data_IF_328938178375
#
_entry.id   IF_328938178375
#
_cell.length_a   1.000
_cell.length_b   1.000
_cell.length_c   1.000
_cell.angle_alpha   90.00
_cell.angle_beta   90.00
_cell.angle_gamma   90.00
#
_symmetry.space_group_name_H-M   'P 1'
#
loop_
_entity.id
_entity.type
_entity.pdbx_description
1 polymer ?
#
# COMPACT_ATOMS: atom_id res chain seq x y z
N UNK A 1 -5.52 32.21 24.17
CA UNK A 1 -5.65 31.42 25.22
C UNK A 1 -7.06 30.10 23.69
N UNK A 2 -7.02 29.06 24.76
CA UNK A 2 -7.46 27.65 23.85
C UNK A 2 -8.89 27.88 24.03
N UNK A 3 -9.43 28.19 22.98
CA UNK A 3 -11.45 28.40 23.15
C UNK A 3 -11.54 26.98 23.85
N UNK A 4 -12.65 26.38 24.66
CA UNK A 4 -12.90 25.52 25.20
C UNK A 4 -13.90 24.33 24.33
N UNK A 5 -14.02 24.58 23.06
CA UNK A 5 -14.68 23.96 22.34
C UNK A 5 -13.71 23.09 20.88
N UNK A 6 -12.57 24.05 21.42
CA UNK A 6 -11.04 23.48 19.70
C UNK A 6 -10.60 22.08 20.77
N UNK A 7 -10.04 20.73 20.17
CA UNK A 7 -10.36 19.97 20.29
C UNK A 7 -8.87 19.50 19.64
N UNK A 8 -7.85 19.00 20.65
CA UNK A 8 -6.34 18.67 19.76
C UNK A 8 -6.44 17.33 19.04
N UNK A 9 -5.64 17.40 18.45
CA UNK A 9 -5.19 16.50 16.83
C UNK A 9 -5.05 15.12 17.60
N UNK A 10 -4.13 15.41 18.39
CA UNK A 10 -3.79 14.10 19.43
C UNK A 10 -4.93 13.63 20.65
N UNK A 11 -5.97 14.33 20.24
CA UNK A 11 -7.40 13.43 21.01
C UNK A 11 -7.85 12.25 20.99
N UNK A 12 -7.93 11.36 21.71
CA UNK A 12 -8.17 9.99 21.49
C UNK A 12 -9.60 9.77 21.97
N UNK A 13 -10.14 8.83 21.38
CA UNK A 13 -11.25 8.10 21.87
C UNK A 13 -10.30 6.96 23.40
N UNK A 14 -10.95 7.11 24.41
CA UNK A 14 -10.57 6.30 24.87
C UNK A 14 -11.52 5.27 25.84
N UNK A 15 -10.84 4.01 26.46
CA UNK A 15 -12.05 3.06 27.27
C UNK A 15 -11.01 1.88 28.02
N UNK A 16 -11.82 0.96 28.50
CA UNK A 16 -10.97 -0.14 29.33
C UNK A 16 -10.47 -0.76 28.28
N UNK A 17 -9.05 -0.80 28.11
CA UNK A 17 -8.03 -1.82 26.78
C UNK A 17 -8.17 -1.13 25.65
N UNK A 18 -8.40 0.00 25.88
CA UNK A 18 -9.12 0.31 23.71
C UNK A 18 -8.67 2.19 23.86
N UNK A 19 -7.57 2.45 23.24
CA UNK A 19 -7.95 3.98 22.75
C UNK A 19 -7.83 4.31 20.72
N UNK A 20 -8.98 4.87 20.66
CA UNK A 20 -9.48 5.26 19.13
C UNK A 20 -8.91 6.48 18.66
N UNK A 21 -8.03 6.37 17.57
CA UNK A 21 -7.14 7.96 17.00
C UNK A 21 -8.80 8.45 16.18
N UNK A 22 -8.84 9.47 16.19
CA UNK A 22 -10.25 10.45 15.56
C UNK A 22 -9.54 10.86 13.62
N UNK A 23 -10.52 10.79 13.49
CA UNK A 23 -10.61 11.30 12.05
C UNK A 23 -10.52 12.68 12.25
N UNK A 24 -10.23 13.70 10.86
CA UNK A 24 -10.04 14.96 11.31
C UNK A 24 -11.18 15.61 11.54
N UNK A 25 -11.80 16.34 12.47
CA UNK A 25 -12.66 17.24 12.90
C UNK A 25 -12.47 18.33 12.83
N UNK A 26 -13.80 19.12 12.13
CA UNK A 26 -13.27 20.88 11.93
C UNK A 26 -13.22 21.68 12.90
N UNK A 27 -13.28 21.13 14.32
CA UNK A 27 -13.73 21.30 15.92
C UNK A 27 -12.08 21.33 16.09
N UNK A 28 -10.72 20.68 15.59
CA UNK A 28 -9.35 20.89 15.32
C UNK A 28 -9.04 22.27 15.24
N UNK A 29 -9.60 22.41 14.43
CA UNK A 29 -8.84 23.57 13.64
C UNK A 29 -9.67 24.73 14.13
N UNK A 30 -8.68 25.66 14.15
CA UNK A 30 -8.97 27.54 14.52
C UNK A 30 -9.69 27.99 13.80
N UNK A 31 -10.90 28.41 14.10
CA UNK A 31 -11.60 29.70 13.37
C UNK A 31 -11.35 30.79 12.92
N UNK A 32 -9.98 31.04 13.55
CA UNK A 32 -8.95 32.00 12.62
C UNK A 32 -8.09 31.61 11.56
N UNK A 33 -7.94 30.59 10.67
CA UNK A 33 -8.04 30.25 9.52
C UNK A 33 -8.72 30.80 8.75
N UNK A 34 -8.49 32.32 8.34
CA UNK A 34 -9.06 32.99 7.39
C UNK A 34 -9.68 32.56 6.11
N UNK A 35 -10.69 32.39 5.85
CA UNK A 35 -11.57 32.28 4.64
C UNK A 35 -10.98 31.81 3.35
N UNK A 36 -9.59 32.84 2.94
CA UNK A 36 -8.58 32.07 2.04
C UNK A 36 -7.41 30.82 2.32
N UNK A 37 -7.30 30.44 3.54
CA UNK A 37 -6.60 29.26 3.37
C UNK A 37 -7.11 28.10 4.11
N UNK A 38 -7.69 27.72 3.56
CA UNK A 38 -8.04 26.21 3.56
C UNK A 38 -7.01 25.45 4.85
N UNK A 39 -7.83 25.05 6.20
CA UNK A 39 -6.94 23.80 6.87
C UNK A 39 -5.96 22.80 6.41
N UNK A 40 -4.87 23.39 6.23
CA UNK A 40 -3.93 22.22 5.67
C UNK A 40 -4.01 20.95 6.38
N UNK A 41 -4.70 20.11 5.61
CA UNK A 41 -4.77 18.41 5.73
C UNK A 41 -3.30 18.10 5.38
N UNK A 42 -2.35 17.21 6.06
CA UNK A 42 -1.71 16.75 5.08
C UNK A 42 -1.31 15.78 4.54
N UNK A 43 -0.48 15.69 3.67
CA UNK A 43 -0.07 15.03 2.17
C UNK A 43 0.09 13.56 2.54
N UNK A 44 -0.61 12.68 2.47
CA UNK A 44 -0.22 10.83 2.99
C UNK A 44 -0.12 10.25 1.43
N UNK A 45 0.83 9.52 1.96
CA UNK A 45 2.04 8.70 1.12
C UNK A 45 1.65 7.11 1.03
N UNK A 46 0.87 6.26 0.09
CA UNK A 46 1.07 4.81 -0.28
C UNK A 46 1.94 5.12 -1.46
N UNK A 47 2.56 3.50 -0.72
CA UNK A 47 3.23 2.80 -2.32
C UNK A 47 2.55 1.16 -2.80
N UNK A 48 1.97 1.26 -3.39
CA UNK A 48 1.24 0.07 -3.68
C UNK A 48 2.46 -0.63 -4.97
N UNK A 49 2.45 -1.94 -4.55
CA UNK A 49 3.86 -2.69 -5.12
C UNK A 49 3.00 -4.17 -5.53
N UNK A 50 3.06 -4.05 -6.99
CA UNK A 50 2.90 -5.24 -7.68
C UNK A 50 3.96 -6.17 -8.08
N UNK A 51 4.25 -7.09 -7.73
CA UNK A 51 5.68 -8.32 -8.49
C UNK A 51 5.70 -8.63 -9.85
N UNK A 52 6.44 -8.54 -10.28
CA UNK A 52 6.55 -9.42 -11.84
C UNK A 52 6.20 -8.70 -13.12
N UNK A 53 6.12 -7.57 -12.87
CA UNK A 53 5.72 -6.56 -13.78
C UNK A 53 4.46 -6.29 -14.92
N UNK A 54 3.92 -6.15 -16.35
CA UNK A 54 3.06 -6.02 -16.81
C UNK A 54 3.14 -6.85 -18.32
N UNK A 55 2.19 -7.23 -19.00
CA UNK A 55 2.24 -7.20 -20.89
C UNK A 55 2.58 -6.31 -21.44
N UNK A 56 3.72 -5.46 -21.44
CA UNK A 56 3.83 -4.37 -22.15
C UNK A 56 3.04 -3.63 -23.25
N UNK A 57 2.53 -4.68 -23.82
CA UNK A 57 1.09 -3.90 -25.21
C UNK A 57 -0.35 -3.59 -25.14
N UNK A 58 -0.12 -3.83 -23.44
CA UNK A 58 -1.77 -4.28 -23.07
C UNK A 58 -1.56 -3.32 -21.81
N UNK A 59 -0.46 -2.24 -21.64
CA UNK A 59 -0.44 -1.54 -20.57
C UNK A 59 -0.32 0.01 -20.86
N UNK A 60 0.22 0.25 -22.16
CA UNK A 60 0.30 1.48 -22.52
C UNK A 60 -0.90 2.42 -22.57
N UNK A 61 -1.27 3.18 -22.29
CA UNK A 61 -2.27 3.90 -22.74
C UNK A 61 -1.90 4.87 -24.89
N UNK A 62 -3.15 4.89 -24.73
CA UNK A 62 -3.05 5.73 -26.12
C UNK A 62 -3.33 7.11 -25.89
N UNK A 63 -2.55 8.15 -27.19
CA UNK A 63 -2.55 9.74 -26.36
C UNK A 63 -1.59 9.74 -25.51
N UNK A 64 -2.03 11.35 -25.30
CA UNK A 64 -0.86 11.68 -24.07
C UNK A 64 -1.59 13.19 -23.82
N UNK A 65 -0.80 13.37 -22.28
CA UNK A 65 -1.40 14.64 -21.84
C UNK A 65 -3.25 14.26 -21.51
N UNK A 66 -4.29 15.00 -21.20
CA UNK A 66 -5.70 15.21 -20.74
C UNK A 66 -6.43 14.15 -22.13
N UNK A 67 -5.61 13.82 -22.88
CA UNK A 67 -6.14 13.59 -23.91
C UNK A 67 -5.78 12.27 -24.25
N UNK A 68 -6.07 11.11 -23.77
CA UNK A 68 -5.53 9.91 -23.30
C UNK A 68 -6.90 8.53 -23.23
N UNK A 69 -6.75 7.25 -23.67
CA UNK A 69 -7.78 6.51 -23.62
C UNK A 69 -6.99 5.46 -22.99
N UNK A 70 -7.15 4.99 -21.70
CA UNK A 70 -6.92 3.83 -20.98
C UNK A 70 -6.43 2.52 -21.54
N UNK A 71 -5.38 1.89 -21.52
CA UNK A 71 -5.46 0.36 -22.36
C UNK A 71 -6.43 -0.51 -21.82
N UNK A 72 -6.27 -1.53 -22.09
CA UNK A 72 -7.40 -2.94 -21.56
C UNK A 72 -7.07 -3.13 -20.53
N UNK A 73 -5.63 -3.11 -19.97
CA UNK A 73 -5.19 -3.52 -18.66
C UNK A 73 -5.77 -2.38 -17.55
N UNK A 74 -5.64 -1.26 -18.00
CA UNK A 74 -6.52 0.17 -17.09
C UNK A 74 -7.73 0.14 -17.19
N UNK A 75 -8.50 -0.44 -17.67
CA UNK A 75 -9.93 -0.43 -17.87
C UNK A 75 -10.48 -0.09 -16.21
N UNK A 76 -9.89 -1.00 -15.43
CA UNK A 76 -10.65 -0.86 -13.76
C UNK A 76 -10.51 0.37 -13.32
N UNK A 77 -9.61 1.26 -13.87
CA UNK A 77 -9.07 2.61 -13.24
C UNK A 77 -10.01 3.72 -13.95
N UNK A 78 -11.35 3.33 -14.88
CA UNK A 78 -11.94 4.06 -15.52
C UNK A 78 -12.79 5.17 -15.15
N UNK A 79 -13.49 4.70 -13.81
CA UNK A 79 -13.98 6.03 -12.82
C UNK A 79 -13.03 6.90 -12.09
N UNK A 80 -11.62 6.57 -11.94
CA UNK A 80 -10.53 7.79 -11.94
C UNK A 80 -10.08 7.97 -12.52
N UNK A 81 -9.88 8.31 -13.71
CA UNK A 81 -9.63 8.79 -14.79
C UNK A 81 -8.41 10.22 -14.77
N UNK A 82 -9.67 10.65 -13.87
CA UNK A 82 -9.01 12.49 -13.46
C UNK A 82 -8.48 12.28 -12.63
N UNK A 83 -8.57 11.22 -11.33
CA UNK A 83 -7.83 11.24 -10.20
C UNK A 83 -6.60 10.80 -10.39
N UNK A 84 -5.77 9.68 -11.82
CA UNK A 84 -4.70 9.31 -11.96
C UNK A 84 -3.91 10.33 -13.04
N UNK A 85 -2.62 9.92 -12.71
CA UNK A 85 -1.40 10.18 -13.63
C UNK A 85 -0.92 8.59 -13.97
N UNK A 86 -0.57 8.64 -15.84
CA UNK A 86 -0.03 7.00 -16.29
C UNK A 86 1.49 7.97 -16.44
N UNK A 87 2.79 7.39 -16.03
CA UNK A 87 4.17 7.81 -15.81
C UNK A 87 5.08 6.76 -17.15
N UNK A 88 5.24 7.16 -18.39
CA UNK A 88 6.05 6.47 -19.23
C UNK A 88 7.02 6.86 -19.35
N UNK A 89 8.37 5.90 -19.93
CA UNK A 89 9.68 5.72 -19.93
C UNK A 89 10.35 6.07 -18.28
N UNK A 90 9.68 5.71 -17.36
CA UNK A 90 10.58 6.06 -16.20
C UNK A 90 11.20 4.70 -16.14
N UNK A 91 12.54 4.79 -15.71
CA UNK A 91 13.40 3.56 -15.30
C UNK A 91 13.98 3.65 -13.80
N UNK A 92 14.36 2.25 -12.97
CA UNK A 92 15.22 2.30 -12.30
C UNK A 92 16.44 1.80 -12.75
N UNK A 93 17.45 2.89 -12.57
CA UNK A 93 18.87 2.89 -13.67
C UNK A 93 19.70 1.92 -12.99
N UNK A 94 19.93 1.80 -11.58
CA UNK A 94 20.54 1.38 -10.13
C UNK A 94 20.02 -0.08 -10.02
N UNK A 95 19.34 -0.61 -10.94
CA UNK A 95 18.90 -2.08 -11.06
C UNK A 95 19.35 -2.77 -12.01
N UNK A 96 20.44 -2.13 -12.69
CA UNK A 96 21.36 -2.44 -13.77
C UNK A 96 22.70 -2.56 -13.38
N UNK A 97 23.21 -3.88 -12.94
CA UNK A 97 24.75 -4.27 -12.77
C UNK A 97 24.93 -5.51 -12.82
N UNK A 98 26.27 -6.09 -13.11
CA UNK A 98 26.76 -7.57 -13.54
C UNK A 98 26.23 -8.41 -12.13
N UNK A 99 25.15 -9.30 -12.80
CA UNK A 99 24.94 -9.99 -11.91
C UNK A 99 23.53 -10.34 -11.22
N UNK A 100 22.99 -8.95 -11.76
CA UNK A 100 21.25 -8.14 -11.60
C UNK A 100 20.56 -8.84 -11.95
N UNK A 101 20.67 -10.11 -12.35
CA UNK A 101 19.44 -10.89 -13.47
C UNK A 101 18.30 -11.22 -12.75
N UNK A 102 17.24 -11.21 -13.09
CA UNK A 102 15.87 -11.94 -12.35
C UNK A 102 15.41 -10.29 -11.92
N UNK A 103 14.39 -11.11 -10.63
CA UNK A 103 13.61 -10.04 -10.10
C UNK A 103 14.01 -9.20 -8.89
N UNK A 104 15.00 -9.79 -8.42
CA UNK A 104 15.22 -9.27 -6.89
C UNK A 104 16.08 -8.09 -7.15
N UNK A 105 16.60 -7.77 -7.84
CA UNK A 105 17.71 -6.50 -8.10
C UNK A 105 16.70 -5.33 -8.60
N UNK A 106 15.30 -5.75 -9.29
CA UNK A 106 14.59 -4.82 -9.64
C UNK A 106 13.47 -4.30 -8.98
N UNK A 107 13.19 -5.57 -7.73
CA UNK A 107 12.04 -5.03 -7.26
C UNK A 107 12.85 -4.56 -5.42
N UNK A 108 13.76 -5.18 -5.11
CA UNK A 108 14.31 -4.72 -3.96
C UNK A 108 14.46 -3.33 -3.45
N UNK A 109 14.90 -2.72 -4.65
CA UNK A 109 15.53 -1.11 -4.57
C UNK A 109 14.90 -0.65 -5.38
N UNK A 110 13.26 -0.84 -5.57
CA UNK A 110 12.05 -0.04 -6.58
C UNK A 110 12.27 1.25 -5.76
N UNK A 111 11.97 1.29 -4.49
CA UNK A 111 11.66 2.54 -3.32
C UNK A 111 13.18 3.06 -2.61
N UNK A 112 14.03 2.23 -3.03
CA UNK A 112 15.59 3.21 -2.82
C UNK A 112 16.19 4.09 -3.99
N UNK A 113 15.79 3.14 -4.99
CA UNK A 113 16.34 3.63 -6.42
C UNK A 113 18.18 3.68 -6.50
N UNK A 114 18.27 2.69 -5.33
CA UNK A 114 20.22 2.87 -5.40
C UNK A 114 20.66 1.12 -5.53
N UNK A 115 21.66 0.81 -5.72
CA UNK A 115 22.01 -0.59 -6.35
C UNK A 115 22.34 -1.41 -5.36
N UNK A 116 21.46 -2.51 -5.15
CA UNK A 116 21.54 -3.28 -3.96
C UNK A 116 23.24 -4.24 -4.30
N UNK A 117 23.45 -4.70 -2.86
CA UNK A 117 24.18 -5.87 -2.69
C UNK A 117 23.97 -6.84 -3.30
N UNK A 118 24.51 -8.02 -4.72
CA UNK A 118 24.23 -9.22 -4.65
C UNK A 118 25.23 -10.24 -3.31
N UNK A 119 24.32 -10.96 -2.81
CA UNK A 119 24.80 -12.10 -1.57
C UNK A 119 23.64 -12.64 -1.53
N UNK A 120 24.12 -13.64 -1.05
CA UNK A 120 23.19 -15.27 -0.24
C UNK A 120 22.73 -14.62 1.26
N UNK A 121 22.84 -13.29 1.78
CA UNK A 121 21.99 -13.00 2.97
C UNK A 121 23.26 -12.77 3.76
N UNK A 122 24.52 -12.25 4.04
CA UNK A 122 25.29 -12.60 5.13
C UNK A 122 25.40 -10.91 5.06
N UNK A 123 25.16 -10.46 3.81
CA UNK A 123 25.63 -9.01 3.69
C UNK A 123 24.94 -7.88 3.01
N UNK A 124 23.98 -8.05 3.55
CA UNK A 124 22.40 -7.42 2.66
C UNK A 124 22.38 -6.02 2.76
N UNK A 125 22.22 -5.75 2.23
CA UNK A 125 22.43 -3.73 1.69
C UNK A 125 21.81 -3.26 0.34
N UNK A 126 20.75 -2.42 0.63
CA UNK A 126 19.67 -1.95 -0.55
C UNK A 126 20.22 -0.87 -0.99
N UNK A 127 21.19 -0.19 -0.85
CA UNK A 127 22.11 0.87 -0.85
C UNK A 127 21.86 2.30 -0.36
N UNK A 128 20.38 2.34 0.54
CA UNK A 128 20.19 3.00 1.17
C UNK A 128 18.89 3.05 1.69
N UNK A 129 18.28 4.19 2.41
CA UNK A 129 16.74 4.40 2.88
C UNK A 129 16.01 4.66 2.16
N UNK A 130 14.87 3.96 1.93
CA UNK A 130 13.43 3.97 0.85
C UNK A 130 13.04 5.21 0.70
N UNK A 131 12.49 5.68 0.18
CA UNK A 131 11.83 7.01 -0.28
C UNK A 131 10.62 7.11 1.15
N UNK A 132 9.87 6.11 1.38
CA UNK A 132 8.59 5.39 2.55
C UNK A 132 9.36 6.22 3.69
N UNK A 133 10.62 5.51 4.01
CA UNK A 133 10.94 5.83 5.50
C UNK A 133 11.65 7.06 5.18
N UNK A 134 12.35 7.81 4.57
CA UNK A 134 12.40 9.03 4.24
C UNK A 134 11.25 9.83 4.84
N UNK A 135 10.13 10.13 4.02
CA UNK A 135 9.13 10.40 4.40
C UNK A 135 8.62 10.22 5.87
N UNK A 136 8.40 8.57 5.99
CA UNK A 136 8.27 8.81 7.53
C UNK A 136 9.15 9.15 8.34
N UNK A 137 10.24 9.66 8.42
CA UNK A 137 11.08 10.18 9.14
C UNK A 137 10.73 11.50 9.46
N UNK A 138 10.36 12.23 8.52
CA UNK A 138 9.34 13.76 8.25
C UNK A 138 8.89 13.96 9.24
N UNK A 139 7.41 12.84 9.30
CA UNK A 139 6.05 12.61 10.02
C UNK A 139 6.47 12.07 10.99
N UNK A 140 7.44 11.55 11.95
CA UNK A 140 7.27 10.70 12.79
C UNK A 140 7.13 10.98 14.14
N UNK A 141 7.22 12.54 14.47
CA UNK A 141 6.63 13.18 15.60
C UNK A 141 5.23 13.53 15.80
N UNK A 142 4.40 13.66 14.64
CA UNK A 142 3.39 13.72 14.12
C UNK A 142 2.35 13.03 14.29
N UNK A 143 2.74 11.52 13.95
CA UNK A 143 1.74 10.46 14.51
C UNK A 143 2.11 9.34 15.04
N UNK A 144 0.99 8.68 15.07
CA UNK A 144 1.26 7.33 15.90
C UNK A 144 2.21 6.58 15.95
N UNK A 145 2.25 5.74 14.25
CA UNK A 145 2.84 5.24 13.67
C UNK A 145 3.84 5.74 13.03
N UNK A 146 4.73 5.96 12.32
CA UNK A 146 6.05 6.49 11.58
C UNK A 146 6.12 6.42 10.16
N UNK A 147 5.16 4.59 10.31
CA UNK A 147 4.94 4.32 8.73
C UNK A 147 4.05 2.83 9.01
N UNK A 148 3.32 2.48 8.25
CA UNK A 148 3.07 1.39 8.08
C UNK A 148 3.05 0.06 6.88
N UNK A 149 3.76 -1.09 7.30
CA UNK A 149 3.99 -1.74 6.15
C UNK A 149 3.26 -3.28 6.21
N UNK A 150 2.42 -3.23 4.59
CA UNK A 150 1.34 -4.43 4.79
C UNK A 150 1.73 -5.35 3.50
N UNK A 151 0.89 -6.24 3.44
CA UNK A 151 1.20 -6.70 2.58
C UNK A 151 0.68 -8.87 2.23
N UNK A 152 0.30 -9.80 1.47
CA UNK A 152 -0.64 -10.69 1.15
C UNK A 152 0.71 -11.83 1.82
N UNK A 153 2.03 -11.30 1.17
CA UNK A 153 3.02 -13.06 1.33
C UNK A 153 3.89 -12.35 2.92
N UNK A 154 4.07 -13.42 3.49
CA UNK A 154 5.41 -13.56 4.59
C UNK A 154 6.64 -13.02 3.84
N UNK A 155 7.56 -12.81 4.47
CA UNK A 155 9.02 -12.93 4.22
C UNK A 155 9.37 -13.93 3.87
N UNK A 156 9.61 -14.39 2.72
CA UNK A 156 10.52 -15.47 2.35
C UNK A 156 12.24 -15.62 2.59
N UNK A 157 12.43 -16.80 3.32
CA UNK A 157 13.80 -16.78 3.85
C UNK A 157 14.72 -17.64 2.82
N UNK A 158 15.93 -17.56 2.70
CA UNK A 158 16.46 -18.55 2.21
C UNK A 158 17.39 -17.71 0.83
N UNK A 159 17.80 -19.15 0.34
CA UNK A 159 18.67 -17.94 -1.03
C UNK A 159 17.71 -19.01 -2.56
N UNK A 160 17.77 -17.54 -3.46
CA UNK A 160 17.38 -18.47 -4.72
C UNK A 160 19.20 -18.71 -5.52
N UNK A 161 19.09 -19.82 -5.58
CA UNK A 161 20.47 -20.90 -5.77
C UNK A 161 20.81 -20.15 -7.46
N UNK A 162 19.55 -20.04 -8.63
CA UNK A 162 20.10 -19.70 -9.62
C UNK A 162 20.97 -18.62 -9.63
N UNK A 163 20.63 -17.56 -9.51
CA UNK A 163 20.59 -16.39 -9.12
C UNK A 163 21.09 -15.00 -8.00
N UNK A 164 21.30 -15.98 -7.05
CA UNK A 164 22.40 -16.32 -6.28
C UNK A 164 22.30 -14.74 -5.31
N UNK A 165 20.65 -14.48 -5.20
CA UNK A 165 19.85 -14.07 -4.00
C UNK A 165 19.31 -14.20 -3.02
N UNK A 166 19.86 -13.80 -1.92
CA UNK A 166 18.55 -14.12 -0.65
C UNK A 166 17.24 -13.41 -0.96
N UNK A 167 16.60 -14.36 -1.12
CA UNK A 167 14.88 -14.16 -0.81
C UNK A 167 14.34 -13.26 -0.58
N UNK A 168 15.13 -12.09 0.47
CA UNK A 168 14.65 -11.56 1.69
C UNK A 168 14.44 -10.32 0.75
N UNK A 169 15.13 -9.87 -0.46
CA UNK A 169 15.45 -8.57 -1.81
C UNK A 169 13.84 -8.99 -2.33
N UNK A 170 13.25 -10.09 -2.47
CA UNK A 170 12.28 -10.00 -3.61
C UNK A 170 10.61 -9.63 -2.40
N UNK A 171 11.33 -9.65 -0.84
CA UNK A 171 10.24 -9.52 0.03
C UNK A 171 9.88 -8.58 0.67
N UNK A 172 10.95 -7.35 0.69
CA UNK A 172 10.62 -6.34 1.17
C UNK A 172 11.40 -5.00 0.09
N UNK A 173 10.29 -3.64 -0.30
CA UNK A 173 11.12 -2.90 -0.93
C UNK A 173 11.43 -1.65 -0.05
N UNK A 174 11.15 -1.60 1.24
CA UNK A 174 10.91 -0.61 2.74
C UNK A 174 12.54 -0.74 3.10
N UNK A 175 12.97 0.08 3.22
CA UNK A 175 14.35 0.20 3.75
C UNK A 175 14.73 1.21 4.72
N UNK A 176 14.61 0.82 6.12
CA UNK A 176 14.18 1.75 6.97
C UNK A 176 15.81 1.98 7.42
N UNK A 177 17.15 1.68 6.80
CA UNK A 177 18.78 1.28 6.72
C UNK A 177 18.93 0.87 4.97
N UNK A 178 20.20 1.20 4.86
CA UNK A 178 20.76 0.00 3.58
C UNK A 178 20.55 -1.20 4.43
N UNK A 179 20.79 -1.62 5.82
CA UNK A 179 20.81 -2.69 5.66
C UNK A 179 19.39 -3.97 6.37
N UNK A 180 18.56 -2.31 6.69
CA UNK A 180 17.06 -2.92 7.54
C UNK A 180 16.13 -2.75 6.76
N UNK A 181 15.56 -3.95 6.62
CA UNK A 181 14.26 -3.90 5.52
C UNK A 181 13.19 -3.90 6.81
N UNK A 182 12.02 -3.50 6.59
CA UNK A 182 10.92 -3.62 7.06
C UNK A 182 9.65 -4.75 6.77
N UNK A 183 9.56 -5.56 7.65
CA UNK A 183 8.69 -6.83 7.64
C UNK A 183 6.97 -5.95 7.73
N UNK A 184 6.24 -6.91 6.77
CA UNK A 184 4.96 -6.42 6.22
C UNK A 184 3.89 -7.34 7.32
N UNK A 185 2.76 -6.53 7.72
CA UNK A 185 1.93 -7.30 8.30
C UNK A 185 0.95 -8.36 7.45
N UNK A 186 0.57 -9.26 7.32
CA UNK A 186 -0.23 -10.03 6.39
C UNK A 186 -1.59 -10.24 7.41
N UNK A 187 -1.79 -10.03 8.29
CA UNK A 187 -3.25 -10.72 9.24
C UNK A 187 -3.77 -9.17 9.27
N UNK A 188 -5.00 -9.15 8.79
CA UNK A 188 -6.13 -8.06 8.81
C UNK A 188 -6.24 -8.06 10.01
N UNK A 189 -6.63 -9.18 11.06
CA UNK A 189 -7.13 -8.74 12.34
C UNK A 189 -5.78 -8.29 13.70
N UNK A 190 -4.24 -9.02 12.31
CA UNK A 190 -3.45 -7.78 13.74
C UNK A 190 -3.38 -6.82 13.32
N UNK A 191 -2.90 -6.36 12.05
CA UNK A 191 -3.41 -4.95 11.17
C UNK A 191 -3.96 -4.00 11.91
N UNK A 192 -5.55 -4.66 12.17
CA UNK A 192 -6.47 -3.87 12.84
C UNK A 192 -6.62 -2.95 14.48
N UNK A 193 -5.93 -4.78 14.74
CA UNK A 193 -5.82 -4.52 16.62
C UNK A 193 -4.45 -3.41 16.47
N UNK A 194 -3.66 -3.25 15.99
CA UNK A 194 -2.27 -2.82 15.58
C UNK A 194 -2.71 -1.39 15.98
N UNK A 195 -3.86 -0.69 15.13
CA UNK A 195 -4.15 0.64 15.13
C UNK A 195 -5.21 1.02 16.28
N UNK A 196 -6.03 -0.03 16.82
CA UNK A 196 -6.90 0.30 18.05
C UNK A 196 -6.79 -0.55 19.13
N UNK A 197 -5.87 -1.70 19.47
CA UNK A 197 -5.59 -2.18 20.56
C UNK A 197 -4.60 -1.30 21.26
N UNK A 198 -4.48 -0.42 22.54
CA UNK A 198 -3.51 -0.22 23.49
C UNK A 198 -3.79 -1.03 24.25
N UNK A 199 -3.08 -1.64 24.21
CA UNK A 199 -2.58 -2.30 25.65
C UNK A 199 -2.50 -1.22 26.97
N UNK A 200 -3.45 -1.20 27.68
CA UNK A 200 -3.96 -0.85 29.00
C UNK A 200 -3.18 -1.65 29.79
N UNK A 201 -2.36 -1.45 30.60
CA UNK A 201 -1.58 -2.14 31.26
C UNK A 201 -2.98 -2.24 32.67
N UNK A 202 -3.09 -3.64 32.84
CA UNK A 202 -4.20 -3.72 33.60
C UNK A 202 -5.01 -5.00 33.29
N UNK A 203 -4.85 -5.23 31.82
CA UNK A 203 -6.40 -6.24 31.07
C UNK A 203 -6.13 -7.94 32.58
N UNK A 204 -7.10 -7.62 33.00
CA UNK A 204 -7.40 -9.50 33.56
C UNK A 204 -6.65 -10.71 32.47
N UNK A 205 -5.67 -10.90 32.86
CA UNK A 205 -4.84 -12.57 32.14
C UNK A 205 -6.50 -13.55 32.47
N UNK A 206 -7.17 -13.59 31.01
CA UNK A 206 -8.32 -15.18 31.35
C UNK A 206 -9.41 -14.70 30.56
N UNK A 207 -10.01 -13.63 29.82
CA UNK A 207 -10.91 -12.72 29.18
C UNK A 207 -10.20 -13.09 27.45
N UNK A 208 -11.32 -13.91 26.83
CA UNK A 208 -10.83 -13.75 25.56
C UNK A 208 -11.14 -12.52 24.90
N UNK A 209 -10.02 -11.69 24.59
CA UNK A 209 -10.15 -9.74 23.94
C UNK A 209 -10.95 -9.68 23.16
N UNK A 210 -11.27 -10.92 22.53
CA UNK A 210 -11.87 -11.08 21.00
C UNK A 210 -13.33 -11.51 21.37
N UNK A 211 -14.43 -11.31 22.33
CA UNK A 211 -15.40 -11.77 22.74
C UNK A 211 -16.53 -10.01 22.23
N UNK A 212 -15.69 -9.11 22.80
CA UNK A 212 -16.11 -7.75 23.12
C UNK A 212 -15.54 -6.80 21.68
N UNK A 213 -16.59 -5.76 21.02
CA UNK A 213 -16.40 -4.55 19.99
C UNK A 213 -15.06 -3.81 20.46
N UNK A 214 -14.74 -3.41 20.01
CA UNK A 214 -13.51 -2.20 20.54
C UNK A 214 -14.85 -0.66 21.12
N UNK A 215 -15.80 -1.28 19.82
CA UNK A 215 -16.54 0.12 20.07
C UNK A 215 -17.12 0.57 21.39
N UNK A 216 -17.66 -0.68 21.88
CA UNK A 216 -18.41 -0.95 23.08
C UNK A 216 -17.43 -0.24 24.44
N UNK A 217 -16.25 -0.51 24.17
CA UNK A 217 -15.10 0.15 25.09
C UNK A 217 -14.85 1.23 25.15
N UNK A 218 -15.14 1.78 23.85
CA UNK A 218 -15.17 3.39 24.10
C UNK A 218 -16.22 4.41 24.13
N UNK A 219 -17.54 3.56 23.51
CA UNK A 219 -19.11 4.55 23.40
C UNK A 219 -19.29 5.00 23.98
N UNK A 220 -19.22 5.44 25.79
CA UNK A 220 -19.16 6.42 26.49
C UNK A 220 -18.52 7.86 26.41
N UNK A 221 -16.79 7.34 25.57
CA UNK A 221 -16.20 8.59 25.67
C UNK A 221 -16.24 9.43 24.11
N UNK A 222 -17.20 8.06 23.82
CA UNK A 222 -17.21 8.70 21.90
C UNK A 222 -19.08 9.52 22.01
N UNK A 223 -19.51 9.31 22.79
CA UNK A 223 -20.97 9.45 23.02
C UNK A 223 -20.83 11.62 23.68
N UNK A 224 -19.36 11.49 24.83
CA UNK A 224 -19.32 12.35 25.61
C UNK A 224 -18.55 13.65 24.15
N UNK A 225 -17.73 12.85 23.65
CA UNK A 225 -17.48 13.45 21.67
C UNK A 225 -18.88 14.32 21.78
N UNK A 226 -19.40 13.46 20.96
CA UNK A 226 -20.47 13.58 20.21
C UNK A 226 -20.78 14.77 20.80
N UNK A 227 -21.40 14.84 22.00
CA UNK A 227 -22.19 15.70 22.53
C UNK A 227 -21.73 17.14 22.62
N UNK A 228 -20.04 17.54 22.47
CA UNK A 228 -19.55 18.90 22.00
C UNK A 228 -18.61 19.09 20.55
N UNK A 229 -19.48 18.21 19.62
CA UNK A 229 -18.94 18.29 18.29
C UNK A 229 -20.53 18.79 17.35
N UNK A 230 -19.80 19.96 16.47
CA UNK A 230 -20.77 20.37 15.58
C UNK A 230 -21.51 19.75 14.75
N UNK A 231 -22.75 19.71 14.49
CA UNK A 231 -23.01 19.07 13.33
C UNK A 231 -22.30 17.98 12.19
N UNK A 232 -21.38 18.20 11.50
CA UNK A 232 -20.67 17.85 10.21
C UNK A 232 -19.65 17.21 10.99
N UNK A 233 -19.02 17.41 12.34
CA UNK A 233 -18.12 16.82 12.88
C UNK A 233 -18.68 15.16 13.53
N UNK A 234 -19.99 15.50 13.96
CA UNK A 234 -21.11 14.20 14.69
C UNK A 234 -20.96 13.16 13.29
N UNK A 235 -21.36 13.62 12.27
CA UNK A 235 -21.57 13.15 11.31
C UNK A 235 -20.26 12.33 10.45
N UNK A 236 -19.37 12.99 10.64
CA UNK A 236 -17.44 12.29 10.52
C UNK A 236 -17.44 11.38 10.94
N UNK A 237 -17.76 11.18 12.91
CA UNK A 237 -17.46 10.54 13.59
C UNK A 237 -18.16 9.60 13.78
N UNK A 238 -19.47 9.43 13.76
CA UNK A 238 -20.20 7.87 13.00
C UNK A 238 -20.07 7.62 11.93
N UNK A 239 -19.72 8.10 10.56
CA UNK A 239 -19.44 7.39 9.75
C UNK A 239 -17.97 6.67 10.07
N UNK A 240 -17.15 7.16 10.86
CA UNK A 240 -15.76 6.64 11.33
C UNK A 240 -15.93 5.30 12.18
N UNK A 241 -16.67 5.45 13.03
CA UNK A 241 -16.82 4.73 13.97
C UNK A 241 -17.80 3.47 13.11
N UNK A 242 -18.89 3.45 12.49
CA UNK A 242 -19.65 2.59 12.06
C UNK A 242 -18.45 1.68 10.69
N UNK A 243 -17.40 2.86 10.32
CA UNK A 243 -16.23 1.87 9.15
C UNK A 243 -15.63 0.76 9.87
N UNK A 244 -15.75 1.47 11.40
CA UNK A 244 -14.88 0.57 12.01
C UNK A 244 -15.41 -0.53 12.11
N UNK A 245 -16.77 -0.48 12.20
CA UNK A 245 -17.36 -1.91 12.95
C UNK A 245 -17.92 -2.59 11.88
N UNK A 246 -17.89 -2.38 10.53
CA UNK A 246 -18.37 -2.82 9.31
C UNK A 246 -16.93 -3.69 9.03
N UNK A 247 -15.57 -3.04 9.51
CA UNK A 247 -14.24 -4.10 9.39
C UNK A 247 -14.33 -4.81 10.15
N UNK A 248 -14.56 -4.82 11.55
CA UNK A 248 -14.08 -5.60 12.96
C UNK A 248 -15.35 -6.55 12.51
N UNK A 249 -16.34 -6.67 12.09
CA UNK A 249 -17.72 -7.76 11.77
C UNK A 249 -17.10 -8.29 10.54
N UNK A 250 -16.28 -7.99 9.34
CA UNK A 250 -15.97 -8.78 8.35
C UNK A 250 -14.53 -9.84 9.31
N UNK A 251 -13.80 -9.32 9.75
CA UNK A 251 -12.77 -9.62 10.72
C UNK A 251 -13.22 -11.24 11.11
N UNK A 252 -14.24 -10.76 12.13
CA UNK A 252 -14.41 -11.78 12.44
C UNK A 252 -15.81 -12.64 12.18
N UNK A 253 -15.94 -13.07 11.07
CA UNK A 253 -16.93 -13.75 10.24
C UNK A 253 -16.08 -15.04 10.15
N UNK A 254 -16.74 -16.02 11.30
CA UNK A 254 -16.18 -16.93 11.53
C UNK A 254 -16.32 -18.30 10.62
N UNK A 255 -17.76 -17.70 9.74
CA UNK A 255 -17.57 -19.05 8.39
C UNK A 255 -16.49 -19.45 7.92
N UNK A 256 -15.84 -18.18 6.41
CA UNK A 256 -15.08 -18.39 6.12
C UNK A 256 -13.92 -19.29 7.02
N UNK A 257 -13.69 -19.34 7.94
CA UNK A 257 -12.19 -20.09 8.37
C UNK A 257 -12.83 -21.73 8.51
N UNK A 258 -14.41 -22.05 8.43
CA UNK A 258 -14.62 -23.58 8.99
C UNK A 258 -14.56 -23.97 7.05
N UNK A 259 -14.76 -22.96 6.35
CA UNK A 259 -15.03 -23.43 5.19
C UNK A 259 -13.54 -23.43 4.63
N UNK A 260 -12.61 -22.95 5.12
CA UNK A 260 -11.74 -22.82 4.59
C UNK A 260 -10.34 -24.72 5.28
N UNK A 261 -11.42 -24.48 6.71
CA UNK A 261 -10.22 -25.77 6.97
C UNK A 261 -11.12 -27.50 6.45
N UNK A 262 -12.20 -26.96 5.90
CA UNK A 262 -13.00 -28.29 5.30
C UNK A 262 -11.89 -28.82 3.99
N UNK A 263 -10.88 -27.81 3.37
CA UNK A 263 -10.67 -28.02 2.33
C UNK A 263 -9.01 -28.82 2.28
N UNK A 264 -8.26 -29.17 3.74
CA UNK A 264 -7.34 -29.69 3.30
C UNK A 264 -7.22 -30.93 3.69
N UNK A 265 -6.33 -31.78 2.96
CA UNK A 265 -6.39 -32.82 2.52
C UNK A 265 -5.39 -33.74 3.19
N UNK A 266 -5.25 -34.96 3.62
CA UNK A 266 -4.05 -35.90 4.31
C UNK A 266 -2.71 -35.28 3.31
N UNK A 267 -2.69 -35.62 2.09
CA UNK A 267 -1.66 -35.66 1.50
C UNK A 267 -0.35 -34.22 1.19
N UNK A 268 -1.59 -32.98 1.29
CA UNK A 268 -1.33 -31.69 1.40
C UNK A 268 -0.64 -31.78 2.92
N UNK A 269 -1.22 -32.21 4.26
CA UNK A 269 -1.12 -32.00 5.36
C UNK A 269 1.06 -33.07 5.59
N UNK A 270 1.13 -34.21 4.69
CA UNK A 270 2.60 -35.15 4.68
C UNK A 270 3.54 -33.61 4.28
N UNK A 271 3.36 -33.09 2.96
CA UNK A 271 4.31 -32.40 2.07
C UNK A 271 4.67 -30.79 3.10
N UNK A 272 3.40 -30.41 3.84
CA UNK A 272 4.03 -29.43 5.06
C UNK A 272 5.26 -29.73 6.01
N UNK A 273 4.95 -30.42 6.54
CA UNK A 273 6.06 -30.86 7.69
C UNK A 273 7.40 -31.33 6.79
N UNK A 274 7.40 -31.41 5.86
CA UNK A 274 8.52 -31.69 4.97
C UNK A 274 9.40 -30.56 4.50
N UNK A 275 7.99 -29.41 4.45
CA UNK A 275 8.58 -27.67 3.95
C UNK A 275 9.00 -27.06 4.89
N UNK A 276 8.68 -27.74 6.35
CA UNK A 276 8.66 -26.10 7.93
C UNK A 276 7.58 -25.24 7.57
N UNK A 277 6.92 -25.47 6.78
CA UNK A 277 5.63 -24.31 6.23
C UNK A 277 4.68 -24.62 7.00
N UNK A 278 3.54 -23.40 7.62
CA UNK A 278 2.37 -23.48 8.28
C UNK A 278 1.06 -24.22 6.86
N UNK A 279 0.42 -24.88 7.51
CA UNK A 279 -0.69 -25.57 6.32
C UNK A 279 -1.38 -23.93 5.98
N UNK A 280 -1.79 -23.00 6.87
CA UNK A 280 -2.42 -21.83 6.42
C UNK A 280 -1.62 -21.17 5.08
N UNK A 281 -0.19 -21.23 5.06
CA UNK A 281 0.71 -20.49 4.48
C UNK A 281 1.10 -21.36 3.07
N UNK A 282 0.69 -22.20 2.88
CA UNK A 282 1.05 -23.39 1.88
C UNK A 282 -0.14 -22.90 1.49
N UNK A 283 -0.97 -22.79 1.41
CA UNK A 283 -2.69 -23.04 1.06
C UNK A 283 -2.90 -21.68 0.71
N UNK A 284 -2.34 -20.57 1.44
CA UNK A 284 -2.89 -19.26 1.09
C UNK A 284 -2.34 -18.65 -0.71
N UNK A 285 -0.45 -19.94 -0.42
CA UNK A 285 -0.18 -19.31 -1.59
C UNK A 285 -0.03 -20.36 -2.88
N UNK A 286 -0.19 -21.62 -2.44
CA UNK A 286 -0.58 -22.84 -3.94
C UNK A 286 -1.67 -23.34 -3.69
N UNK A 287 -2.43 -23.29 -3.26
CA UNK A 287 -4.26 -23.89 -3.69
C UNK A 287 -5.14 -22.82 -4.05
N UNK A 288 -4.51 -21.56 -4.77
CA UNK A 288 -5.42 -20.48 -5.86
C UNK A 288 -6.64 -20.26 -4.95
N UNK A 289 -6.76 -19.81 -3.86
CA UNK A 289 -7.56 -19.26 -2.65
C UNK A 289 -7.72 -17.96 -3.36
N UNK A 290 -9.26 -17.19 -3.14
CA UNK A 290 -9.35 -16.18 -3.30
C UNK A 290 -9.28 -15.18 -2.24
N UNK A 291 -7.90 -14.22 -2.81
CA UNK A 291 -7.52 -12.98 -1.83
C UNK A 291 -8.01 -11.94 -1.85
N UNK A 292 -9.35 -11.68 -2.71
CA UNK A 292 -9.96 -10.63 -2.80
C UNK A 292 -10.31 -10.14 -1.67
N UNK A 293 -10.87 -10.87 -0.64
CA UNK A 293 -11.74 -9.86 0.53
C UNK A 293 -10.23 -9.60 1.35
N UNK A 294 -9.61 -10.68 1.37
CA UNK A 294 -8.26 -10.11 2.44
C UNK A 294 -7.48 -8.92 1.84
N UNK A 295 -7.54 -9.19 0.77
CA UNK A 295 -6.63 -7.79 -0.08
C UNK A 295 -7.54 -6.09 0.45
N UNK A 296 -9.03 -6.61 0.12
CA UNK A 296 -9.53 -5.36 -0.20
C UNK A 296 -10.30 -4.66 2.07
N UNK A 297 -9.95 -6.14 2.77
CA UNK A 297 -9.73 -5.77 4.35
C UNK A 297 -8.48 -5.37 4.60
N UNK A 298 -7.30 -5.33 4.07
CA UNK A 298 -6.17 -4.51 4.39
C UNK A 298 -6.16 -3.41 3.81
N UNK A 299 -6.66 -2.95 2.53
CA UNK A 299 -7.09 -1.52 2.13
C UNK A 299 -7.79 -0.88 3.04
N UNK A 300 -8.89 -1.27 3.63
CA UNK A 300 -9.89 -0.87 4.73
C UNK A 300 -8.99 -0.32 6.13
N UNK A 301 -8.57 -0.73 6.20
CA UNK A 301 -7.71 -0.63 7.50
C UNK A 301 -6.64 0.39 7.47
N UNK A 302 -5.89 0.40 5.60
CA UNK A 302 -4.87 1.40 5.63
C UNK A 302 -5.67 2.51 5.68
N UNK A 303 -6.75 2.75 5.19
CA UNK A 303 -7.88 3.53 4.71
C UNK A 303 -8.11 4.59 5.80
N UNK A 304 -8.68 3.40 7.21
CA UNK A 304 -8.83 4.22 8.58
C UNK A 304 -7.72 4.71 9.30
N UNK A 305 -6.71 4.23 8.73
CA UNK A 305 -5.04 4.47 8.80
C UNK A 305 -4.53 6.08 8.69
N UNK A 306 -4.48 6.54 7.66
CA UNK A 306 -4.56 7.43 7.19
C UNK A 306 -5.86 8.38 7.31
N UNK A 307 -7.02 7.89 7.80
CA UNK A 307 -8.14 8.83 7.58
C UNK A 307 -8.34 9.66 9.37
N UNK A 308 -7.60 8.36 9.81
CA UNK A 308 -7.57 8.94 11.72
C UNK A 308 -6.04 9.67 12.15
N UNK A 309 -5.49 9.93 10.95
CA UNK A 309 -4.04 10.32 11.34
C UNK A 309 -2.91 9.42 11.84
N UNK A 310 -3.30 7.84 12.16
CA UNK A 310 -2.34 7.41 13.02
C UNK A 310 -1.21 6.86 11.69
N UNK A 311 -1.15 7.19 10.83
CA UNK A 311 0.04 7.21 9.75
C UNK A 311 -0.09 8.11 8.59
N UNK A 312 1.00 8.51 8.09
CA UNK A 312 0.83 9.49 7.04
C UNK A 312 1.65 8.41 5.58
N UNK A 313 2.48 7.33 6.27
CA UNK A 313 3.14 6.39 5.04
C UNK A 313 2.73 5.29 4.94
N UNK A 314 2.21 4.86 4.34
CA UNK A 314 1.77 3.21 3.62
C UNK A 314 2.60 2.52 2.94
N UNK A 315 3.31 1.11 2.92
CA UNK A 315 3.75 0.59 2.28
C UNK A 315 2.71 -0.87 1.71
N UNK A 316 2.42 -1.25 0.75
CA UNK A 316 1.13 -2.46 0.32
C UNK A 316 2.12 -3.10 -0.49
N UNK A 317 2.17 -4.58 -0.47
CA UNK A 317 3.10 -5.48 -1.43
C UNK A 317 1.82 -6.24 -1.52
N UNK A 318 1.25 -7.01 -2.65
CA UNK A 318 0.33 -7.62 -3.14
C UNK A 318 0.79 -9.26 -2.97
N UNK A 319 2.44 -9.46 -3.80
CA UNK A 319 3.72 -10.29 -2.74
C UNK A 319 4.85 -9.97 -2.67
N UNK A 320 5.43 -11.30 -3.08
CA UNK A 320 6.55 -10.99 -2.90
C UNK A 320 7.46 -11.60 -4.64
N UNK A 321 8.06 -10.58 -5.04
CA UNK A 321 8.79 -11.29 -6.53
C UNK A 321 9.10 -12.82 -5.92
N UNK A 322 9.10 -13.60 -7.41
CA UNK A 322 8.87 -14.73 -7.42
C UNK A 322 8.59 -15.79 -6.57
N UNK A 323 7.48 -15.55 -5.83
CA UNK A 323 6.67 -16.19 -5.42
C UNK A 323 5.71 -17.32 -5.98
N UNK A 324 4.82 -18.42 -5.24
CA UNK A 324 4.60 -19.19 -6.02
C UNK A 324 2.68 -18.83 -5.65
N UNK A 325 2.24 -17.71 -5.53
CA UNK A 325 1.01 -16.98 -5.32
C UNK A 325 0.40 -17.28 -6.67
N UNK A 326 -0.69 -18.44 -6.25
CA UNK A 326 -1.39 -18.82 -7.69
C UNK A 326 -2.91 -18.13 -7.19
N UNK A 327 -2.86 -17.38 -9.02
CA UNK A 327 -4.21 -17.31 -8.87
C UNK A 327 -5.47 -17.86 -9.66
N UNK A 328 -5.40 -18.84 -9.84
CA UNK A 328 -6.37 -19.82 -10.11
C UNK A 328 -8.06 -19.58 -9.66
N UNK A 329 -7.77 -18.90 -8.29
CA UNK A 329 -9.36 -18.51 -8.21
C UNK A 329 -9.76 -17.40 -9.25
N UNK A 330 -8.95 -16.64 -10.53
CA UNK A 330 -9.59 -16.21 -11.50
C UNK A 330 -9.83 -16.97 -12.26
N UNK A 331 -10.97 -16.86 -13.09
CA UNK A 331 -11.78 -17.51 -14.44
C UNK A 331 -11.03 -16.91 -15.15
N UNK A 332 -10.04 -18.25 -16.19
CA UNK A 332 -9.24 -18.44 -17.18
C UNK A 332 -7.91 -18.34 -16.45
N UNK A 333 -7.71 -18.67 -15.27
CA UNK A 333 -6.13 -18.61 -14.69
C UNK A 333 -5.74 -19.83 -13.79
N UNK A 334 -4.90 -20.52 -14.52
CA UNK A 334 -4.46 -21.86 -13.79
C UNK A 334 -3.44 -22.04 -13.35
N UNK A 335 -2.42 -20.92 -12.97
CA UNK A 335 -1.24 -20.96 -12.34
C UNK A 335 -0.78 -19.85 -11.23
N UNK A 336 0.32 -19.79 -10.78
CA UNK A 336 1.05 -18.54 -10.20
C UNK A 336 1.62 -17.50 -11.08
N UNK A 337 1.44 -16.42 -9.89
CA UNK A 337 1.72 -14.59 -11.05
C UNK A 337 3.23 -15.20 -11.61
N UNK A 338 4.31 -15.30 -10.75
CA UNK A 338 5.30 -15.19 -10.96
C UNK A 338 5.89 -16.70 -12.41
N UNK A 339 5.21 -17.43 -12.19
CA UNK A 339 5.67 -18.96 -13.58
C UNK A 339 4.69 -17.79 -14.47
N UNK A 340 3.75 -17.74 -14.99
CA UNK A 340 2.78 -17.38 -16.26
C UNK A 340 3.65 -15.72 -16.58
N UNK A 341 4.20 -14.90 -15.38
CA UNK A 341 5.02 -13.61 -16.15
C UNK A 341 6.43 -14.42 -17.16
N UNK A 342 6.75 -15.39 -16.52
CA UNK A 342 7.75 -15.88 -17.98
C UNK A 342 7.04 -16.67 -19.27
N UNK A 343 6.64 -15.72 -19.80
CA UNK A 343 5.22 -15.97 -20.71
C UNK A 343 5.80 -16.70 -22.12
N UNK A 344 7.20 -16.46 -22.15
CA UNK A 344 7.65 -17.22 -23.65
C UNK A 344 7.69 -16.69 -25.00
N UNK A 345 6.53 -15.63 -25.04
CA UNK A 345 5.31 -15.10 -26.02
C UNK A 345 4.39 -16.23 -25.94
N UNK A 346 4.28 -16.86 -25.34
CA UNK A 346 2.31 -18.10 -25.46
C UNK A 346 1.77 -16.74 -25.25
N UNK A 347 0.64 -17.11 -25.97
CA UNK A 347 -0.54 -16.30 -25.65
C UNK A 347 -1.66 -16.57 -24.53
N UNK A 348 -1.23 -17.97 -24.59
CA UNK A 348 -2.55 -18.35 -23.15
C UNK A 348 -2.08 -17.77 -21.65
N UNK A 349 -0.55 -17.61 -21.92
CA UNK A 349 0.15 -17.61 -20.60
C UNK A 349 -0.07 -16.09 -20.17
N UNK A 350 0.05 -14.86 -21.72
CA UNK A 350 -0.25 -13.69 -21.83
C UNK A 350 -1.21 -13.00 -21.33
N UNK A 351 -2.95 -14.26 -21.91
CA UNK A 351 -3.95 -13.45 -21.71
C UNK A 351 -4.32 -13.61 -20.15
N UNK A 352 -3.87 -15.03 -19.38
CA UNK A 352 -3.90 -14.81 -17.94
C UNK A 352 -2.57 -14.05 -17.12
N UNK A 353 -1.64 -13.75 -17.46
CA UNK A 353 -0.85 -12.37 -16.75
C UNK A 353 -1.77 -11.38 -17.15
N UNK A 354 -2.49 -10.73 -18.24
CA UNK A 354 -3.00 -9.74 -18.25
C UNK A 354 -4.46 -9.68 -17.18
N UNK A 355 -5.09 -11.07 -17.20
CA UNK A 355 -6.25 -11.21 -15.91
C UNK A 355 -5.67 -10.82 -14.69
N UNK A 356 -4.17 -11.38 -14.25
CA UNK A 356 -3.87 -11.40 -12.88
C UNK A 356 -3.11 -10.01 -12.78
N UNK A 357 -2.73 -8.76 -13.68
CA UNK A 357 -2.85 -7.58 -14.14
C UNK A 357 -4.29 -6.74 -13.88
N UNK A 358 -5.16 -7.23 -14.31
CA UNK A 358 -6.33 -6.58 -14.05
C UNK A 358 -6.99 -6.84 -12.95
N UNK A 359 -7.32 -7.33 -12.02
CA UNK A 359 -7.23 -8.09 -10.65
C UNK A 359 -6.25 -7.38 -9.72
N UNK A 360 -5.33 -7.04 -9.76
CA UNK A 360 -3.98 -6.25 -9.11
C UNK A 360 -4.63 -4.98 -8.88
N UNK A 361 -5.14 -4.24 -10.77
CA UNK A 361 -5.57 -2.37 -10.91
C UNK A 361 -7.01 -2.81 -10.04
N UNK A 362 -7.80 -3.43 -10.26
CA UNK A 362 -9.29 -3.48 -9.48
C UNK A 362 -8.81 -3.23 -8.53
N UNK A 363 -8.22 -4.14 -7.94
CA UNK A 363 -8.12 -3.86 -5.75
C UNK A 363 -7.28 -2.11 -5.60
N UNK A 364 -6.44 -1.71 -6.65
CA UNK A 364 -6.01 -0.67 -6.42
C UNK A 364 -6.48 0.63 -6.66
N UNK A 365 -8.18 0.33 -8.22
CA UNK A 365 -8.77 0.92 -8.23
C UNK A 365 -10.14 1.10 -6.62
N UNK A 366 -10.04 -0.06 -6.12
CA UNK A 366 -11.12 0.16 -4.93
C UNK A 366 -10.64 0.16 -3.61
N UNK A 367 -9.34 0.67 -3.55
CA UNK A 367 -8.48 1.61 -2.45
C UNK A 367 -8.56 2.98 -2.77
N UNK A 368 -8.37 3.61 -4.36
CA UNK A 368 -8.49 5.26 -4.31
C UNK A 368 -9.76 5.19 -4.07
N UNK A 369 -10.96 4.60 -5.18
CA UNK A 369 -12.01 4.76 -4.41
C UNK A 369 -12.80 4.97 -3.20
N UNK A 370 -12.20 4.42 -2.28
CA UNK A 370 -11.91 4.30 -1.05
C UNK A 370 -11.74 5.27 -0.08
N UNK A 371 -10.60 5.70 -0.85
CA UNK A 371 -10.04 7.11 -0.49
C UNK A 371 -10.93 8.21 -0.91
N UNK A 372 -11.04 8.23 -2.03
CA UNK A 372 -12.53 9.19 -2.49
C UNK A 372 -13.56 9.46 -1.82
N UNK A 373 -13.70 8.64 -1.34
CA UNK A 373 -15.35 8.24 -0.63
C UNK A 373 -15.27 9.18 0.15
N UNK A 374 -14.08 9.26 1.19
CA UNK A 374 -13.68 10.38 2.46
C UNK A 374 -13.79 11.20 2.08
N UNK A 375 -14.66 12.28 3.07
CA UNK A 375 -14.39 14.12 2.99
C UNK A 375 -13.29 14.77 3.73
N UNK A 376 -12.01 15.33 3.26
CA UNK A 376 -11.54 16.42 4.50
C UNK A 376 -12.12 17.76 3.78
N UNK A 377 -12.89 18.17 4.41
CA UNK A 377 -13.53 19.50 3.68
C UNK A 377 -14.35 19.52 2.74
N UNK A 378 -13.71 20.51 1.77
CA UNK A 378 -14.05 20.58 0.71
C UNK A 378 -13.45 19.60 -1.08
N UNK A 379 -12.26 19.05 0.05
CA UNK A 379 -12.15 17.37 -0.95
C UNK A 379 -11.57 16.44 -0.45
N UNK A 380 -11.30 15.59 -0.84
CA UNK A 380 -11.07 13.81 -0.53
C UNK A 380 -10.43 13.65 0.03
N UNK A 381 -10.00 12.57 1.20
CA UNK A 381 -8.86 12.17 1.68
C UNK A 381 -7.82 11.63 0.73
N UNK A 382 -8.56 11.23 -1.02
CA UNK A 382 -7.63 11.02 -2.14
C UNK A 382 -6.66 12.46 -2.54
N UNK A 383 -7.82 13.61 -2.63
CA UNK A 383 -7.26 14.95 -2.94
C UNK A 383 -6.15 15.13 -2.26
N UNK A 384 -5.76 14.62 -0.98
CA UNK A 384 -4.83 14.81 -0.21
C UNK A 384 -3.82 14.01 0.27
N UNK A 385 -3.93 13.20 -1.05
CA UNK A 385 -3.06 11.57 -0.63
C UNK A 385 -2.47 11.54 -1.89
N UNK A 386 -1.26 10.92 -1.97
CA UNK A 386 0.07 10.70 -2.89
C UNK A 386 -0.32 9.05 -3.19
N UNK A 387 -0.81 8.56 -3.85
CA UNK A 387 -0.74 6.65 -4.10
C UNK A 387 -0.23 6.03 -5.17
N UNK A 388 0.88 5.38 -5.42
CA UNK A 388 1.45 4.93 -6.51
C UNK A 388 1.29 3.66 -6.39
N UNK A 389 0.92 3.32 -7.51
CA UNK A 389 0.85 1.93 -7.98
C UNK A 389 2.35 1.86 -8.97
N UNK A 390 3.03 0.68 -8.72
CA UNK A 390 4.04 0.37 -9.38
C UNK A 390 4.40 -1.33 -9.47
N UNK A 391 5.56 -1.46 -10.08
CA UNK A 391 6.54 -2.79 -10.73
C UNK A 391 7.82 -2.44 -10.77
N UNK A 392 8.66 -3.00 -10.18
CA UNK A 392 10.02 -3.01 -10.57
C UNK A 392 10.24 -3.59 -11.93
N UNK A 393 9.44 -4.06 -12.62
CA UNK A 393 10.02 -5.09 -14.07
C UNK A 393 8.65 -3.70 -14.99
N UNK A 394 9.45 -4.10 -16.47
CA UNK A 394 8.05 -3.68 -17.86
C UNK A 394 7.34 -4.75 -17.68
N UNK A 395 8.46 -5.67 -17.70
CA UNK A 395 8.20 -7.07 -18.49
C UNK A 395 8.21 -8.11 -17.50
N UNK A 396 7.98 -9.23 -17.58
CA UNK A 396 8.21 -10.29 -15.83
C UNK A 396 9.15 -10.94 -16.78
N UNK A 397 8.88 -11.94 -18.23
CA UNK A 397 9.73 -12.45 -18.97
C UNK A 397 11.03 -12.17 -19.27
N UNK A 398 11.32 -10.69 -19.63
CA UNK A 398 11.98 -10.00 -19.85
C UNK A 398 13.19 -9.41 -18.65
N UNK A 399 12.54 -9.34 -17.69
CA UNK A 399 13.04 -8.91 -16.52
C UNK A 399 13.48 -7.17 -16.72
N UNK A 400 12.67 -6.42 -17.46
CA UNK A 400 12.93 -5.65 -18.34
C UNK A 400 12.92 -3.91 -17.15
N UNK A 401 13.96 -3.46 -16.28
CA UNK A 401 13.50 -1.91 -15.54
C UNK A 401 13.07 -1.14 -16.18
N UNK A 402 13.16 -1.09 -17.56
CA UNK A 402 12.56 0.35 -18.34
C UNK A 402 11.43 0.85 -18.73
N UNK A 403 10.55 1.87 -18.85
CA UNK A 403 9.36 1.96 -19.01
C UNK A 403 8.59 1.41 -17.99
N UNK A 404 8.74 1.48 -16.66
CA UNK A 404 7.99 0.88 -15.34
C UNK A 404 6.84 1.16 -15.47
N UNK A 405 5.71 0.16 -14.90
CA UNK A 405 4.25 0.66 -15.00
C UNK A 405 4.06 1.06 -14.02
N UNK A 406 3.75 2.55 -13.60
CA UNK A 406 3.24 3.72 -12.66
C UNK A 406 2.62 4.23 -13.25
N UNK A 407 1.69 4.38 -12.14
CA UNK A 407 0.74 5.16 -11.71
C UNK A 407 0.44 5.62 -10.68
N UNK A 408 0.46 6.87 -10.56
CA UNK A 408 -0.09 7.93 -9.25
C UNK A 408 -1.70 8.41 -9.56
N UNK A 409 -2.08 8.19 -8.30
CA UNK A 409 -3.76 8.75 -8.07
C UNK A 409 -3.53 9.89 -6.65
N UNK A 410 -4.40 10.67 -6.71
CA UNK A 410 -4.48 12.25 -5.97
C UNK A 410 -3.29 13.12 -6.17
N UNK A 411 -4.13 14.08 -5.46
CA UNK A 411 -3.71 15.47 -5.85
C UNK A 411 -2.67 15.78 -4.46
N UNK A 412 -1.84 15.43 -3.85
CA UNK A 412 -1.06 15.23 -3.31
C UNK A 412 -1.76 17.17 -2.36
N UNK A 413 -2.39 17.39 -1.78
CA UNK A 413 -2.91 18.46 -1.23
C UNK A 413 -2.90 19.48 -2.24
N UNK A 414 -3.69 19.13 -3.51
CA UNK A 414 -3.69 20.18 -4.92
C UNK A 414 -2.66 20.72 -5.41
N UNK A 415 -1.73 20.29 -5.19
CA UNK A 415 -0.34 20.09 -5.36
C UNK A 415 0.25 19.41 -7.25
N UNK A 416 -0.43 18.32 -7.33
CA UNK A 416 -0.23 17.37 -8.49
C UNK A 416 -1.27 17.87 -9.60
N UNK A 417 -1.38 17.91 -10.19
CA UNK A 417 -2.07 17.77 -11.83
C UNK A 417 -2.05 16.72 -11.66
N UNK A 418 -3.47 15.66 -11.89
CA UNK A 418 -3.89 14.57 -11.96
C UNK A 418 -4.02 14.63 -14.04
N UNK A 419 -5.29 13.57 -13.84
CA UNK A 419 -6.03 13.21 -15.17
C UNK A 419 -5.26 13.22 -16.52
N UNK A 420 -3.68 12.88 -16.14
CA UNK A 420 -3.06 12.66 -17.77
C UNK A 420 -2.17 11.44 -17.67
N UNK A 421 -1.67 10.91 -19.36
CA UNK A 421 -0.54 10.23 -19.54
C UNK A 421 0.10 10.80 -19.94
N UNK A 422 1.42 11.26 -19.25
CA UNK A 422 2.52 11.62 -19.70
C UNK A 422 4.40 11.04 -20.09
N UNK A 423 4.87 10.95 -21.04
CA UNK A 423 5.66 10.21 -21.27
C UNK A 423 6.75 11.09 -21.28
N UNK A 424 7.77 10.71 -20.72
CA UNK A 424 8.92 11.14 -20.37
C UNK A 424 10.63 10.92 -21.52
N UNK A 425 11.30 11.55 -21.71
CA UNK A 425 12.74 10.94 -22.20
C UNK A 425 12.79 9.58 -21.67
N UNK A 426 13.17 8.76 -22.65
CA UNK A 426 13.77 7.29 -22.95
C UNK A 426 14.64 7.40 -21.52
N UNK A 427 14.34 6.15 -20.60
CA UNK A 427 15.09 6.09 -19.24
C UNK A 427 15.12 7.02 -18.21
N UNK A 428 14.06 8.18 -18.22
CA UNK A 428 13.83 9.45 -17.16
C UNK A 428 14.30 8.71 -15.69
N UNK A 429 15.53 8.69 -14.57
CA UNK A 429 15.13 8.22 -13.71
C UNK A 429 14.33 8.53 -12.98
N UNK A 430 13.33 7.12 -12.55
CA UNK A 430 12.28 7.04 -11.19
C UNK A 430 12.48 8.05 -10.46
N UNK A 431 13.73 8.19 -9.49
CA UNK A 431 14.27 9.02 -8.61
C UNK A 431 14.06 10.18 -8.55
N UNK A 432 13.50 10.74 -9.64
CA UNK A 432 12.86 12.15 -9.96
C UNK A 432 10.85 12.18 -9.74
N UNK A 433 10.72 10.88 -9.23
CA UNK A 433 9.50 11.19 -9.15
C UNK A 433 9.84 11.39 -7.54
N UNK A 434 10.44 10.11 -6.70
CA UNK A 434 10.44 9.85 -5.40
C UNK A 434 11.06 11.86 -4.83
N UNK A 435 11.81 12.57 -5.44
CA UNK A 435 12.46 13.58 -5.36
C UNK A 435 11.57 14.99 -5.38
N UNK A 436 10.17 14.90 -6.59
CA UNK A 436 9.03 15.53 -6.51
C UNK A 436 8.13 15.25 -5.32
N UNK A 437 8.21 13.81 -5.13
CA UNK A 437 7.16 13.67 -4.01
C UNK A 437 7.56 14.17 -2.74
N UNK A 438 8.37 13.90 -2.38
CA UNK A 438 9.11 14.64 -1.12
C UNK A 438 9.15 15.94 -1.09
N UNK A 439 9.09 16.82 -2.42
CA UNK A 439 8.75 18.01 -2.17
C UNK A 439 7.15 18.65 -2.10
N UNK A 440 6.48 17.65 -2.62
CA UNK A 440 5.42 17.56 -2.46
C UNK A 440 4.54 17.48 -1.10
N UNK A 441 5.18 16.54 -0.22
CA UNK A 441 4.93 16.15 1.23
C UNK A 441 5.58 17.40 1.68
N UNK A 442 6.14 18.34 1.30
CA UNK A 442 6.88 19.54 2.30
C UNK A 442 8.23 19.54 2.61
N UNK A 443 8.55 18.41 2.24
CA UNK A 443 10.43 18.25 2.30
C UNK A 443 11.16 19.16 1.37
N UNK A 444 12.26 19.89 2.36
CA UNK A 444 13.32 20.21 1.20
C UNK A 444 14.36 19.46 0.98
N UNK A 445 13.76 18.72 0.17
CA UNK A 445 15.05 17.92 -0.79
C UNK A 445 14.97 18.30 -2.29
N UNK A 446 16.58 18.50 -2.13
CA UNK A 446 17.01 18.95 -3.87
C UNK A 446 17.26 17.99 -4.66
N UNK A 447 17.57 16.80 -4.28
CA UNK A 447 17.87 15.20 -4.87
C UNK A 447 17.88 13.93 -4.03
N UNK A 448 17.44 13.04 -4.20
CA UNK A 448 17.44 11.81 -4.21
C UNK A 448 17.93 10.11 -5.04
N UNK A 449 18.79 9.73 -4.74
CA UNK A 449 19.78 8.65 -5.29
C UNK A 449 19.94 9.42 -6.61
N UNK A 450 19.94 8.95 -8.14
CA UNK A 450 20.27 8.88 -9.15
C UNK A 450 19.15 10.36 -9.89
N UNK A 451 18.62 11.01 -8.92
CA UNK A 451 17.47 11.65 -9.52
C UNK A 451 18.00 13.07 -10.07
N UNK A 452 17.97 13.68 -11.32
CA UNK A 452 18.43 14.60 -11.90
C UNK A 452 17.33 16.01 -11.89
N UNK A 453 15.80 15.98 -11.49
CA UNK A 453 15.31 16.92 -11.53
C UNK A 453 13.93 16.97 -11.33
N UNK A 454 13.49 17.54 -10.56
CA UNK A 454 11.65 18.04 -10.54
C UNK A 454 10.94 17.85 -11.31
N UNK A 455 10.00 16.79 -11.60
CA UNK A 455 8.76 16.52 -11.84
C UNK A 455 7.92 17.90 -12.58
N UNK A 456 8.26 19.12 -12.88
CA UNK A 456 7.77 20.15 -13.23
C UNK A 456 5.98 19.87 -13.66
N UNK A 457 6.23 19.15 -14.92
CA UNK A 457 5.18 18.41 -15.23
C UNK A 457 3.91 17.72 -14.71
N UNK A 458 4.10 17.64 -13.30
CA UNK A 458 2.84 17.20 -12.65
C UNK A 458 2.61 17.68 -11.58
N UNK A 459 3.46 18.66 -11.74
CA UNK A 459 2.89 20.11 -10.44
C UNK A 459 1.64 20.60 -10.62
N UNK A 460 1.08 21.41 -10.07
CA UNK A 460 -0.21 22.43 -10.24
C UNK A 460 0.70 23.93 -10.58
#
# INVERSE_FOLDING_TARGET
MRKKWQISRRKMLKGVGAAIALPFLDAMFPLSATASSHPAYPVRSAFIFMPNGVHPDRWTPSGIGTHFELSPTLQPLKSLKNDILVLGQMMNKNSIFQGADGHYAKDANLLTSMPITKTAGDNINAGGVSVDQLIAGHFKDETLFPSLEYGLDRIATGVDINVGFTRLYASSISWKTPTTPLSKEIDPRLAFDRLFKSFVDGTPKGENPHKHSILDAVKEDAKSLKNNLGRSDQDKLEEYLESIRSIEKRISNQGNLKDFESKITPDIRKELNRLHISIEEFTDLNAGIDVTEKTRLMYDIMALALWSDATRVLTFMYGNSVSNRNFSFLDGVTGAHHSLSHHMNNENNLEQYDRITKWHLEQYGYFCEKLKSIKEGDRTLLDNSLVMFASGLRDGNRHSPRDLPIIVAGRGGGKIKTGQNLIFEDNTPLANLYTTWMQTVGMNTAKFADSTRTLHEILV
#
